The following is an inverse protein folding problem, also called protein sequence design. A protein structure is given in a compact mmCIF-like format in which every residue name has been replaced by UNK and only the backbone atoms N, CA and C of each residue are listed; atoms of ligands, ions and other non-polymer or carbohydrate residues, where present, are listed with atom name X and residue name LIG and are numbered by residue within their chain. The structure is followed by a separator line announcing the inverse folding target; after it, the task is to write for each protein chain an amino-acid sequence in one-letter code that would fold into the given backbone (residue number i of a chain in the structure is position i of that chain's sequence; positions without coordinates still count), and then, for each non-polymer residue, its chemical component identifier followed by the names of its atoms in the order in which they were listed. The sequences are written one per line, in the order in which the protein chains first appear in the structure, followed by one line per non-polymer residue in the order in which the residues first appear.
data_IF_066634201780
#
_entry.id   IF_066634201780
#
_cell.length_a   1.000
_cell.length_b   1.000
_cell.length_c   1.000
_cell.angle_alpha   90.00
_cell.angle_beta   90.00
_cell.angle_gamma   90.00
#
_symmetry.space_group_name_H-M   'P 1'
#
loop_
_entity.id
_entity.type
_entity.pdbx_description
1 polymer ?
#
# COMPACT_ATOMS: atom_id res chain seq x y z
N UNK A 1 8.52 -16.80 13.34
CA UNK A 1 8.61 -16.77 14.90
C UNK A 1 9.39 -17.38 15.66
N UNK A 2 10.21 -16.69 16.23
CA UNK A 2 11.19 -17.62 17.29
C UNK A 2 9.66 -17.90 18.66
N UNK A 3 9.49 -18.95 18.62
CA UNK A 3 8.40 -19.58 19.34
C UNK A 3 9.36 -20.17 20.60
N UNK A 4 9.17 -19.61 21.81
CA UNK A 4 9.66 -20.18 23.17
C UNK A 4 9.30 -21.39 23.53
N UNK A 5 9.77 -22.50 23.84
CA UNK A 5 8.76 -23.48 24.77
C UNK A 5 8.53 -22.88 25.63
N UNK A 6 7.53 -22.62 27.01
CA UNK A 6 7.78 -22.52 28.34
C UNK A 6 6.88 -24.21 28.91
N UNK A 7 7.59 -24.67 29.80
CA UNK A 7 7.27 -26.19 30.06
C UNK A 7 6.84 -25.76 31.51
N UNK A 8 6.59 -24.69 31.89
CA UNK A 8 5.74 -24.93 33.10
C UNK A 8 4.40 -24.78 32.47
N UNK A 9 3.74 -24.24 31.40
CA UNK A 9 2.77 -24.20 30.60
C UNK A 9 2.17 -24.70 29.56
N UNK A 10 3.21 -25.90 29.30
CA UNK A 10 3.18 -26.49 27.96
C UNK A 10 2.57 -25.91 27.14
N UNK A 11 3.44 -24.17 26.59
CA UNK A 11 3.00 -23.65 25.46
C UNK A 11 4.37 -23.18 25.12
N UNK A 12 3.94 -22.54 23.49
CA UNK A 12 4.32 -21.95 22.73
C UNK A 12 4.56 -20.69 22.80
N UNK A 13 5.50 -19.53 23.77
CA UNK A 13 4.86 -18.05 23.48
C UNK A 13 5.51 -17.34 22.43
N UNK A 14 4.71 -16.91 21.35
CA UNK A 14 5.42 -16.16 20.72
C UNK A 14 6.53 -15.07 21.37
N UNK A 15 7.51 -14.65 20.96
CA UNK A 15 8.43 -13.40 21.01
C UNK A 15 8.96 -12.52 20.28
N UNK A 16 8.41 -11.34 20.18
CA UNK A 16 8.83 -10.54 19.70
C UNK A 16 9.79 -9.84 19.54
N UNK A 17 11.05 -9.83 18.58
CA UNK A 17 12.11 -8.71 18.45
C UNK A 17 11.91 -7.67 18.25
N UNK A 18 12.57 -6.16 19.22
CA UNK A 18 12.21 -5.16 19.11
C UNK A 18 13.18 -4.62 18.53
N UNK A 19 13.50 -3.42 17.67
CA UNK A 19 14.59 -2.63 17.37
C UNK A 19 14.22 -1.14 17.29
N UNK A 20 15.17 -0.44 17.64
CA UNK A 20 14.94 0.92 18.17
C UNK A 20 15.59 2.11 17.16
N UNK A 21 15.46 2.75 16.14
CA UNK A 21 16.26 4.14 15.58
C UNK A 21 17.27 4.83 16.45
N UNK A 22 18.75 5.12 15.74
CA UNK A 22 19.39 5.50 16.97
C UNK A 22 19.44 6.87 17.11
N UNK A 23 18.32 7.38 16.89
CA UNK A 23 17.59 8.67 16.80
C UNK A 23 16.94 8.52 17.77
N UNK A 24 16.11 7.29 18.22
CA UNK A 24 15.24 7.27 19.36
C UNK A 24 13.72 7.04 18.38
N UNK A 25 13.51 7.44 17.69
CA UNK A 25 12.23 8.50 17.21
C UNK A 25 11.14 7.03 16.62
N UNK A 26 11.76 5.91 16.22
CA UNK A 26 11.18 4.86 15.67
C UNK A 26 11.26 3.16 16.24
N UNK A 27 10.25 2.87 16.04
CA UNK A 27 10.37 1.47 16.69
C UNK A 27 10.31 0.33 15.75
N UNK A 28 10.60 -0.54 15.80
CA UNK A 28 10.58 -1.71 14.47
C UNK A 28 10.31 -2.77 15.65
N UNK A 29 9.41 -4.01 14.81
CA UNK A 29 9.64 -5.45 15.70
C UNK A 29 9.41 -6.23 14.39
N UNK A 30 10.03 -7.30 14.63
CA UNK A 30 10.42 -8.37 13.56
C UNK A 30 10.05 -9.38 13.94
N UNK A 31 10.37 -10.57 13.05
CA UNK A 31 10.33 -12.35 13.56
C UNK A 31 8.89 -12.42 13.31
N UNK A 32 7.89 -11.60 12.58
CA UNK A 32 6.67 -12.06 12.42
C UNK A 32 6.72 -12.82 10.91
N UNK A 33 5.71 -13.63 10.94
CA UNK A 33 5.74 -14.11 9.74
C UNK A 33 4.78 -13.28 8.88
N UNK A 34 5.25 -12.72 7.62
CA UNK A 34 5.02 -11.64 6.89
C UNK A 34 4.48 -12.66 5.31
N UNK A 35 3.23 -13.18 5.36
CA UNK A 35 2.98 -13.45 3.81
C UNK A 35 2.83 -12.27 2.56
N UNK A 36 3.48 -11.56 2.77
CA UNK A 36 3.86 -10.64 1.82
C UNK A 36 2.70 -10.02 1.10
N UNK A 37 1.80 -10.73 0.85
CA UNK A 37 0.21 -10.78 0.18
C UNK A 37 -0.19 -9.38 0.73
N UNK A 38 -0.16 -8.52 0.03
CA UNK A 38 -1.04 -6.59 -0.51
C UNK A 38 -2.69 -7.16 -0.12
N UNK A 39 -2.98 -8.52 -0.05
CA UNK A 39 -4.17 -7.94 0.89
C UNK A 39 -4.21 -8.63 2.32
N UNK A 40 -3.49 -9.25 2.87
CA UNK A 40 -3.30 -9.73 4.29
C UNK A 40 -3.79 -8.08 5.02
N UNK A 41 -4.37 -7.69 6.01
CA UNK A 41 -4.52 -6.76 6.25
C UNK A 41 -2.76 -6.34 7.18
N UNK A 42 -2.11 -7.05 7.96
CA UNK A 42 -0.79 -6.73 8.11
C UNK A 42 0.27 -6.84 7.44
N UNK A 43 -0.12 -7.14 6.00
CA UNK A 43 0.92 -6.64 5.08
C UNK A 43 0.88 -5.77 4.28
N UNK A 44 -0.70 -5.17 4.04
CA UNK A 44 -1.20 -4.30 3.32
C UNK A 44 -0.63 -2.55 3.46
N UNK A 45 -0.39 -2.42 4.73
CA UNK A 45 0.57 -1.29 5.04
C UNK A 45 1.91 -0.84 4.64
N UNK A 46 2.65 -2.07 4.78
CA UNK A 46 3.65 -2.14 4.25
C UNK A 46 4.53 -2.25 2.77
N UNK A 47 3.32 -3.05 2.43
CA UNK A 47 3.03 -2.71 1.13
C UNK A 47 2.91 -1.17 0.00
N UNK A 48 2.04 -0.78 0.73
CA UNK A 48 1.97 0.24 0.37
C UNK A 48 2.79 1.98 0.73
N UNK A 49 3.38 1.47 2.07
CA UNK A 49 4.54 2.62 2.34
C UNK A 49 5.75 1.81 0.70
N UNK A 50 6.08 0.86 0.80
CA UNK A 50 6.82 0.20 -0.06
C UNK A 50 6.25 0.83 -1.75
N UNK A 51 5.43 0.24 -2.26
CA UNK A 51 4.84 1.39 -3.10
C UNK A 51 5.30 2.93 -3.57
N UNK A 52 4.90 3.53 -2.36
CA UNK A 52 4.62 5.13 -2.43
C UNK A 52 6.22 5.24 -2.43
N UNK A 53 7.18 4.55 -2.04
CA UNK A 53 8.42 4.80 -1.85
C UNK A 53 9.30 4.76 -3.83
N UNK A 54 8.58 3.70 -3.87
CA UNK A 54 8.83 3.17 -5.36
C UNK A 54 8.26 4.42 -6.41
N UNK A 55 6.84 4.90 -6.27
CA UNK A 55 6.55 5.99 -6.75
C UNK A 55 7.34 7.24 -6.37
N UNK A 56 7.88 7.58 -5.33
CA UNK A 56 8.75 8.73 -5.33
C UNK A 56 9.92 9.05 -5.33
N UNK A 57 10.83 7.71 -5.61
CA UNK A 57 11.86 7.25 -6.52
C UNK A 57 11.65 7.49 -7.92
N UNK A 58 10.82 7.49 -8.55
CA UNK A 58 10.26 7.41 -9.75
C UNK A 58 9.99 9.14 -9.84
N UNK A 59 9.51 9.78 -9.32
CA UNK A 59 9.26 10.75 -9.76
C UNK A 59 9.99 11.80 -9.14
N UNK A 60 11.23 11.54 -8.16
CA UNK A 60 12.16 12.38 -7.94
C UNK A 60 13.26 11.79 -9.15
N UNK A 61 13.52 10.82 -10.12
CA UNK A 61 14.26 10.65 -11.09
C UNK A 61 13.32 11.20 -11.80
N UNK A 62 12.70 11.63 -12.32
CA UNK A 62 11.69 12.02 -13.51
C UNK A 62 12.21 13.78 -13.51
N UNK A 63 11.96 14.29 -12.29
CA UNK A 63 12.34 15.54 -11.70
C UNK A 63 13.94 16.35 -11.67
N UNK A 64 14.57 15.45 -11.68
CA UNK A 64 16.25 15.09 -11.20
C UNK A 64 16.97 16.06 -13.01
N UNK A 65 15.83 14.83 -14.08
CA UNK A 65 16.45 14.81 -15.47
C UNK A 65 15.45 15.82 -16.08
N UNK A 66 14.90 17.04 -15.26
CA UNK A 66 13.95 18.12 -16.01
C UNK A 66 12.96 17.21 -16.87
N UNK A 67 12.29 15.72 -16.55
CA UNK A 67 11.33 15.18 -17.62
C UNK A 67 9.84 15.78 -16.82
N UNK A 68 9.06 15.96 -17.66
CA UNK A 68 7.49 16.15 -17.29
C UNK A 68 6.47 14.46 -17.03
N UNK A 69 5.86 14.80 -16.09
CA UNK A 69 4.56 13.90 -15.62
C UNK A 69 3.38 14.14 -15.87
N UNK A 70 2.75 13.41 -16.02
CA UNK A 70 1.41 13.49 -15.79
C UNK A 70 0.73 12.22 -15.14
N UNK A 71 -0.18 12.59 -14.92
CA UNK A 71 -0.92 11.28 -13.95
C UNK A 71 -2.06 11.15 -14.86
N UNK A 72 -2.72 10.17 -14.64
CA UNK A 72 -3.61 9.75 -15.43
C UNK A 72 -4.25 8.52 -14.58
N UNK A 73 -5.59 8.37 -14.62
CA UNK A 73 -6.49 7.83 -13.94
C UNK A 73 -7.47 6.77 -14.93
N UNK A 74 -7.52 5.80 -15.20
CA UNK A 74 -7.91 5.02 -16.30
C UNK A 74 -9.03 4.16 -15.73
N UNK A 75 -10.31 4.24 -15.84
CA UNK A 75 -11.34 3.15 -15.38
C UNK A 75 -12.73 2.67 -16.01
N UNK A 76 -13.03 1.54 -16.17
CA UNK A 76 -14.33 1.04 -16.86
C UNK A 76 -15.49 1.12 -16.34
N UNK A 77 -16.85 0.97 -16.54
CA UNK A 77 -18.08 0.66 -16.07
C UNK A 77 -17.68 -0.91 -15.29
N UNK A 78 -18.43 -1.15 -14.67
CA UNK A 78 -18.33 -1.99 -14.21
C UNK A 78 -20.26 -2.30 -13.28
N UNK A 79 -20.63 -2.94 -12.89
CA UNK A 79 -21.75 -3.81 -12.02
C UNK A 79 -21.49 -4.38 -10.91
N UNK A 80 -22.63 -4.71 -10.22
CA UNK A 80 -22.54 -5.51 -9.07
C UNK A 80 -22.57 -6.88 -9.21
N UNK A 81 -22.70 -7.45 -10.78
CA UNK A 81 -22.46 -8.79 -11.36
C UNK A 81 -20.85 -8.31 -12.07
N UNK A 82 -20.42 -7.78 -11.86
CA UNK A 82 -18.65 -8.00 -12.75
C UNK A 82 -18.01 -8.66 -11.65
N UNK A 83 -17.26 -9.50 -12.32
CA UNK A 83 -17.01 -10.28 -11.87
C UNK A 83 -15.34 -9.85 -11.59
N UNK A 84 -14.40 -9.64 -10.56
CA UNK A 84 -13.21 -9.30 -10.37
C UNK A 84 -11.89 -9.67 -11.35
N UNK A 85 -11.76 -11.01 -11.82
CA UNK A 85 -11.21 -11.84 -12.39
C UNK A 85 -11.11 -11.37 -14.45
N UNK A 86 -12.33 -11.43 -14.44
CA UNK A 86 -12.99 -11.00 -16.08
C UNK A 86 -12.31 -9.31 -16.02
N UNK A 87 -12.48 -8.21 -15.09
CA UNK A 87 -12.28 -7.11 -15.34
C UNK A 87 -10.22 -6.68 -15.34
N UNK A 88 -9.80 -8.25 -14.26
CA UNK A 88 -8.51 -8.05 -13.92
C UNK A 88 -8.17 -8.39 -15.53
N UNK A 89 -8.62 -9.09 -16.43
CA UNK A 89 -8.22 -9.88 -17.50
C UNK A 89 -7.93 -8.64 -18.29
N UNK A 90 -9.36 -7.96 -18.89
CA UNK A 90 -9.77 -7.36 -20.12
C UNK A 90 -9.45 -5.80 -19.64
N UNK A 91 -8.87 -5.59 -18.56
CA UNK A 91 -8.18 -4.30 -18.27
C UNK A 91 -6.93 -4.40 -18.69
N UNK A 92 -6.41 -5.52 -17.74
CA UNK A 92 -4.79 -5.89 -18.16
C UNK A 92 -4.60 -5.65 -19.71
N UNK A 93 -5.31 -6.40 -20.56
CA UNK A 93 -5.20 -6.71 -21.77
C UNK A 93 -5.03 -5.13 -22.38
N UNK A 94 -6.35 -4.65 -22.47
CA UNK A 94 -6.52 -2.90 -22.64
C UNK A 94 -5.05 -2.32 -22.61
N UNK A 95 -4.96 -2.32 -21.20
CA UNK A 95 -3.38 -1.57 -20.79
C UNK A 95 -2.31 -1.65 -21.57
N UNK A 96 -2.45 -2.77 -21.59
CA UNK A 96 -0.76 -3.54 -22.35
C UNK A 96 -1.10 -2.08 -23.98
N UNK A 97 -2.05 -3.13 -24.55
CA UNK A 97 -2.54 -2.15 -25.86
C UNK A 97 -2.40 -1.24 -25.90
N UNK A 98 -2.89 -0.48 -25.03
CA UNK A 98 -2.89 1.07 -25.16
C UNK A 98 -1.42 1.91 -25.27
N UNK A 99 -0.35 0.61 -24.94
CA UNK A 99 1.14 1.54 -25.42
C UNK A 99 1.44 1.37 -26.79
N UNK A 100 0.40 0.29 -27.50
CA UNK A 100 1.00 -0.12 -29.09
C UNK A 100 0.51 1.11 -30.10
N UNK A 101 0.67 0.33 -31.34
CA UNK A 101 0.13 1.24 -32.46
C UNK A 101 0.71 2.36 -32.87
N UNK A 102 0.59 3.23 -33.90
CA UNK A 102 1.04 4.11 -35.12
C UNK A 102 1.29 5.17 -34.20
N UNK A 103 0.00 5.99 -33.44
CA UNK A 103 0.44 7.02 -32.44
C UNK A 103 1.09 7.13 -31.23
N UNK A 104 1.24 5.61 -30.40
CA UNK A 104 2.48 6.11 -29.56
C UNK A 104 3.96 5.43 -30.39
N UNK A 105 3.84 5.09 -31.18
CA UNK A 105 4.69 4.70 -31.68
C UNK A 105 5.59 6.44 -32.10
N UNK A 106 4.74 6.95 -33.00
CA UNK A 106 4.81 8.56 -33.09
C UNK A 106 5.70 9.04 -31.79
N UNK A 107 4.68 9.11 -30.32
CA UNK A 107 5.02 10.00 -29.22
C UNK A 107 6.13 9.24 -28.82
N UNK A 108 6.90 8.15 -28.78
CA UNK A 108 7.79 7.73 -28.21
C UNK A 108 8.97 8.21 -29.72
N UNK A 109 8.84 8.20 -30.59
CA UNK A 109 9.72 9.13 -31.03
C UNK A 109 10.10 10.10 -30.81
N UNK A 110 9.16 11.30 -30.64
CA UNK A 110 8.84 12.65 -30.20
C UNK A 110 9.20 13.06 -28.95
N UNK A 111 9.51 11.77 -27.64
CA UNK A 111 9.95 12.22 -26.48
C UNK A 111 9.21 11.14 -25.26
N UNK A 112 8.22 10.88 -25.63
CA UNK A 112 7.42 9.86 -24.87
C UNK A 112 8.28 8.41 -23.91
N UNK A 113 8.77 8.34 -22.82
CA UNK A 113 9.91 7.65 -22.44
C UNK A 113 8.99 6.14 -21.94
N UNK A 114 7.50 6.67 -21.44
CA UNK A 114 6.82 5.66 -20.97
C UNK A 114 5.70 5.63 -20.09
N UNK A 115 5.52 4.90 -19.25
CA UNK A 115 4.57 4.90 -17.99
C UNK A 115 5.34 4.01 -17.16
N UNK A 116 4.40 4.37 -16.11
CA UNK A 116 4.41 3.54 -14.63
C UNK A 116 2.92 2.93 -14.15
N UNK A 117 2.24 2.13 -13.97
CA UNK A 117 0.92 1.52 -13.47
C UNK A 117 0.93 1.20 -12.50
N UNK A 118 0.34 1.59 -11.42
CA UNK A 118 -0.70 0.67 -9.83
C UNK A 118 -1.77 0.31 -10.18
N UNK A 119 -2.14 -0.53 -9.73
CA UNK A 119 -3.77 -1.00 -9.87
C UNK A 119 -4.68 -1.16 -8.60
N UNK A 120 -5.44 -0.05 -8.11
CA UNK A 120 -6.34 -0.20 -7.31
C UNK A 120 -7.43 -0.75 -7.68
N UNK A 121 -7.89 -1.51 -6.37
CA UNK A 121 -9.09 -1.92 -6.42
C UNK A 121 -10.03 -2.38 -5.17
N UNK A 122 -10.99 -1.72 -5.30
CA UNK A 122 -12.17 -1.61 -4.29
C UNK A 122 -13.76 -2.09 -4.65
N UNK A 123 -14.43 -2.72 -3.28
CA UNK A 123 -15.30 -3.43 -3.76
C UNK A 123 -16.60 -2.35 -2.95
N UNK A 124 -18.19 -2.30 -3.32
CA UNK A 124 -18.95 -1.65 -2.57
C UNK A 124 -20.51 -2.69 -3.01
N UNK A 125 -20.79 -2.76 -1.93
CA UNK A 125 -22.17 -3.55 -1.73
C UNK A 125 -23.64 -3.47 -3.13
N UNK A 126 -23.54 -1.70 -3.25
CA UNK A 126 -24.43 -1.48 -4.00
C UNK A 126 -23.45 -1.25 -5.72
N UNK A 127 -22.37 -1.49 -6.21
CA UNK A 127 -21.88 -1.03 -7.11
C UNK A 127 -20.65 -2.17 -7.58
N UNK A 128 -20.45 -3.05 -6.94
CA UNK A 128 -19.49 -4.18 -6.84
C UNK A 128 -17.97 -3.59 -7.14
N UNK A 129 -16.94 -4.41 -7.75
CA UNK A 129 -15.91 -4.08 -7.84
C UNK A 129 -15.85 -3.05 -8.42
N UNK A 130 -14.23 -2.55 -8.45
CA UNK A 130 -14.04 -1.29 -9.83
C UNK A 130 -12.50 -1.41 -9.13
N UNK A 131 -12.28 -1.85 -10.41
CA UNK A 131 -10.36 -1.69 -10.39
C UNK A 131 -9.84 -0.39 -11.88
N UNK A 132 -9.17 0.34 -11.15
CA UNK A 132 -8.81 1.23 -11.98
C UNK A 132 -7.47 1.28 -12.18
N UNK A 133 -6.39 1.91 -13.09
CA UNK A 133 -5.14 2.08 -13.02
C UNK A 133 -4.75 3.50 -12.80
N UNK A 134 -4.29 3.63 -11.83
CA UNK A 134 -2.93 4.81 -12.05
C UNK A 134 -1.89 4.98 -12.48
N UNK A 135 -1.60 5.56 -13.56
CA UNK A 135 -0.51 5.43 -14.23
C UNK A 135 -0.14 6.92 -13.93
N UNK A 136 1.29 7.16 -14.29
CA UNK A 136 2.22 8.15 -14.67
C UNK A 136 2.99 8.20 -15.83
N UNK A 137 2.37 8.78 -16.87
CA UNK A 137 3.33 8.90 -18.31
C UNK A 137 4.15 10.39 -18.07
N UNK A 138 5.36 9.89 -18.77
CA UNK A 138 6.90 10.65 -18.54
C UNK A 138 7.14 10.56 -20.26
N UNK A 139 7.47 12.29 -19.86
CA UNK A 139 7.72 12.26 -21.49
C UNK A 139 9.12 13.65 -21.48
N UNK A 140 10.14 13.37 -22.44
CA UNK A 140 10.70 15.16 -22.73
C UNK A 140 10.35 16.36 -22.16
N UNK A 141 8.94 16.54 -23.02
CA UNK A 141 8.41 17.84 -22.75
C UNK A 141 6.92 17.43 -22.24
N UNK A 142 6.74 19.42 -21.81
CA UNK A 142 5.39 19.00 -21.36
C UNK A 142 3.94 18.82 -22.27
N UNK A 143 4.48 19.10 -23.95
CA UNK A 143 2.80 18.97 -24.53
C UNK A 143 3.02 17.64 -25.30
N UNK A 144 4.59 16.64 -25.32
CA UNK A 144 4.09 15.09 -25.80
C UNK A 144 3.49 14.86 -24.65
N UNK A 145 3.83 15.30 -23.18
CA UNK A 145 3.33 14.35 -22.29
C UNK A 145 1.76 14.49 -21.77
N UNK A 146 1.25 15.59 -22.56
CA UNK A 146 -0.03 15.61 -21.81
C UNK A 146 -0.63 15.09 -23.68
N UNK A 147 0.20 15.06 -24.80
CA UNK A 147 -0.56 14.29 -25.83
C UNK A 147 -0.92 12.83 -25.54
N UNK A 148 0.64 12.40 -25.01
CA UNK A 148 0.57 10.82 -24.65
C UNK A 148 -0.84 10.61 -23.48
N UNK A 149 -0.93 11.23 -22.59
CA UNK A 149 -1.98 11.30 -21.62
C UNK A 149 -3.39 11.09 -22.10
N UNK A 150 -3.53 12.44 -23.08
CA UNK A 150 -4.88 11.86 -24.21
C UNK A 150 -5.00 11.24 -24.67
N UNK A 151 -4.23 10.70 -25.35
CA UNK A 151 -3.81 9.41 -26.38
C UNK A 151 -3.83 8.16 -25.98
N UNK A 152 -3.76 8.14 -24.64
CA UNK A 152 -4.02 7.11 -23.17
C UNK A 152 -5.13 6.77 -23.63
N UNK A 153 -6.13 7.77 -22.72
CA UNK A 153 -7.08 7.57 -22.17
C UNK A 153 -7.80 7.03 -23.44
N UNK A 154 -7.63 8.04 -24.96
CA UNK A 154 -8.81 7.72 -26.02
C UNK A 154 -9.08 6.10 -26.64
N UNK A 155 -7.32 5.44 -26.30
CA UNK A 155 -7.20 4.24 -26.70
C UNK A 155 -7.77 3.35 -25.85
N UNK A 156 -7.80 3.63 -23.87
CA UNK A 156 -8.24 2.69 -23.35
C UNK A 156 -9.74 2.72 -23.67
N UNK A 157 -10.52 3.71 -23.81
CA UNK A 157 -12.01 3.47 -24.46
C UNK A 157 -12.34 2.88 -25.50
N UNK A 158 -11.64 3.13 -26.62
CA UNK A 158 -12.01 2.65 -28.05
C UNK A 158 -11.43 0.94 -27.84
N UNK A 159 -10.30 0.83 -26.89
CA UNK A 159 -10.06 -0.45 -26.81
C UNK A 159 -11.16 -1.29 -25.86
N UNK A 160 -11.56 -0.44 -24.88
CA UNK A 160 -12.33 -1.33 -24.01
C UNK A 160 -13.64 -1.64 -24.87
N UNK A 161 -14.37 -0.62 -25.81
CA UNK A 161 -15.60 -1.05 -26.43
C UNK A 161 -15.41 -1.86 -27.04
N UNK A 162 -14.12 -1.83 -28.25
CA UNK A 162 -13.98 -3.84 -28.71
C UNK A 162 -13.82 -4.77 -28.03
N UNK A 163 -14.23 -4.40 -26.85
CA UNK A 163 -14.34 -5.93 -26.09
C UNK A 163 -15.80 -5.75 -25.30
N UNK A 164 -16.56 -5.34 -25.86
CA UNK A 164 -17.79 -5.01 -24.71
C UNK A 164 -17.83 -4.48 -23.83
N UNK A 165 -17.00 -3.78 -23.36
CA UNK A 165 -16.49 -2.83 -21.60
C UNK A 165 -17.25 -1.62 -22.11
N UNK A 166 -18.02 -0.80 -21.35
CA UNK A 166 -18.21 0.62 -21.34
C UNK A 166 -16.93 1.39 -20.68
N UNK A 167 -17.06 2.79 -21.63
CA UNK A 167 -16.23 3.78 -20.74
C UNK A 167 -16.53 4.63 -21.62
N UNK A 168 -15.89 6.07 -21.07
CA UNK A 168 -16.05 7.12 -21.81
C UNK A 168 -14.90 8.27 -21.56
N UNK A 169 -14.57 9.27 -22.12
CA UNK A 169 -13.69 10.07 -21.86
C UNK A 169 -13.81 10.69 -20.38
N UNK A 170 -15.11 10.92 -20.24
CA UNK A 170 -15.38 12.32 -19.21
C UNK A 170 -14.98 11.02 -17.70
N UNK A 171 -14.63 10.04 -18.07
CA UNK A 171 -14.86 9.50 -16.43
C UNK A 171 -13.24 9.24 -16.16
N UNK A 172 -12.25 9.34 -17.14
CA UNK A 172 -10.89 8.99 -17.04
C UNK A 172 -10.20 10.29 -17.00
N UNK A 173 -9.62 10.46 -16.05
CA UNK A 173 -8.67 11.74 -15.74
C UNK A 173 -7.40 11.64 -15.73
N UNK A 174 -6.81 13.16 -16.48
CA UNK A 174 -5.45 13.11 -16.06
C UNK A 174 -5.02 14.65 -15.67
N UNK A 175 -3.83 14.90 -15.38
CA UNK A 175 -3.62 16.27 -14.55
C UNK A 175 -2.10 16.06 -14.36
N UNK A 176 -1.10 17.33 -14.77
CA UNK A 176 0.00 17.33 -14.58
C UNK A 176 0.84 17.07 -13.41
N UNK A 177 1.66 16.56 -12.87
CA UNK A 177 2.67 16.23 -11.59
C UNK A 177 3.22 17.84 -11.28
N UNK A 178 2.99 18.73 -10.93
CA UNK A 178 3.61 20.29 -10.34
C UNK A 178 3.76 20.24 -9.07
N UNK A 179 3.19 19.41 -8.24
CA UNK A 179 3.58 19.65 -7.13
C UNK A 179 4.75 19.09 -6.44
N UNK A 180 5.79 19.33 -5.84
CA UNK A 180 6.98 18.99 -5.10
C UNK A 180 6.58 17.58 -4.60
N UNK A 181 7.72 16.98 -4.66
CA UNK A 181 8.14 15.72 -3.51
C UNK A 181 8.54 15.96 -1.84
N UNK A 182 8.02 16.41 -1.02
CA UNK A 182 8.58 16.37 0.10
C UNK A 182 9.14 14.93 0.81
N UNK A 183 10.64 15.16 1.38
CA UNK A 183 11.17 14.35 1.30
C UNK A 183 10.71 13.39 2.20
N UNK A 184 10.50 11.57 1.97
CA UNK A 184 10.04 10.48 2.83
C UNK A 184 10.93 10.62 4.05
N UNK A 185 10.96 10.97 4.62
CA UNK A 185 11.93 11.16 5.82
C UNK A 185 11.50 10.90 7.26
N UNK A 186 9.91 11.10 7.00
CA UNK A 186 8.88 11.59 8.21
C UNK A 186 7.41 10.11 8.19
N UNK A 187 8.26 8.84 9.16
CA UNK A 187 6.85 8.12 9.31
C UNK A 187 6.06 8.07 9.98
N UNK A 188 5.26 8.67 9.82
CA UNK A 188 3.96 8.76 10.74
C UNK A 188 2.09 9.18 10.20
N UNK A 189 1.53 8.17 10.48
CA UNK A 189 0.32 7.94 9.81
C UNK A 189 -0.54 9.16 9.71
N UNK A 190 0.09 10.06 10.35
CA UNK A 190 -0.35 11.72 10.34
C UNK A 190 0.13 12.33 9.28
N UNK A 191 1.87 11.96 8.96
CA UNK A 191 2.06 12.64 7.78
C UNK A 191 1.53 12.03 6.16
N UNK A 192 1.37 11.44 6.09
CA UNK A 192 0.48 10.93 4.79
C UNK A 192 -0.47 12.06 4.06
N UNK A 193 -0.62 12.99 5.05
CA UNK A 193 -1.59 14.13 4.01
C UNK A 193 -0.58 14.95 2.98
N UNK A 194 0.68 14.63 3.30
CA UNK A 194 1.43 15.54 2.43
C UNK A 194 2.14 14.67 1.41
N UNK A 195 1.80 13.59 0.89
CA UNK A 195 2.23 12.46 0.62
C UNK A 195 1.80 12.94 -1.51
N UNK A 196 0.91 13.41 -1.91
CA UNK A 196 0.69 13.80 -2.84
C UNK A 196 0.24 12.74 -3.73
N UNK A 197 0.84 12.40 -4.85
CA UNK A 197 0.37 11.40 -6.00
C UNK A 197 0.64 9.83 -5.18
N UNK A 198 1.96 10.36 -4.84
CA UNK A 198 2.45 8.70 -4.16
C UNK A 198 1.51 8.32 -3.40
N UNK A 199 1.17 8.75 -2.60
CA UNK A 199 0.09 8.37 -1.63
C UNK A 199 -1.23 8.38 -2.08
N UNK A 200 -1.23 9.08 -3.29
CA UNK A 200 -2.71 8.70 -4.03
C UNK A 200 -2.67 6.91 -4.91
N UNK A 201 -2.04 6.96 -5.47
CA UNK A 201 -0.79 5.73 -6.23
C UNK A 201 -0.98 4.70 -5.31
N UNK A 202 -0.69 4.68 -3.60
CA UNK A 202 -0.83 3.57 -2.90
C UNK A 202 -1.86 3.59 -1.71
N UNK A 203 -3.37 4.61 -2.14
CA UNK A 203 -3.98 4.78 -1.78
C UNK A 203 -4.87 3.27 -0.95
N UNK A 204 -5.26 2.53 -2.05
CA UNK A 204 -6.00 1.52 -0.98
C UNK A 204 -5.25 0.56 -0.25
N UNK A 205 -4.07 0.52 -0.21
CA UNK A 205 -3.03 0.26 1.14
C UNK A 205 -2.70 0.93 2.31
N UNK A 206 -3.19 2.13 2.11
CA UNK A 206 -2.84 3.23 3.19
C UNK A 206 -4.17 3.81 3.82
N UNK A 207 -5.13 4.03 3.11
CA UNK A 207 -6.57 4.34 3.29
C UNK A 207 -7.33 3.45 3.36
N UNK A 208 -8.22 3.79 4.73
CA UNK A 208 -9.50 3.25 5.23
C UNK A 208 -9.95 4.59 4.02
N UNK A 209 -11.28 3.58 3.10
CA UNK A 209 -11.76 3.95 2.13
C UNK A 209 -12.48 5.36 2.17
N UNK A 210 -12.24 6.32 1.53
CA UNK A 210 -12.62 7.42 1.86
C UNK A 210 -14.47 8.19 1.57
N UNK A 211 -14.78 6.68 1.26
CA UNK A 211 -16.31 6.85 0.86
C UNK A 211 -16.34 5.25 1.51
N UNK A 212 -17.56 5.97 2.68
CA UNK A 212 -18.35 4.60 3.01
C UNK A 212 -18.91 3.67 2.53
N UNK A 213 -19.16 3.59 1.56
CA UNK A 213 -19.61 2.54 0.54
C UNK A 213 -18.62 2.02 -0.58
N UNK A 214 -17.46 2.28 -0.29
CA UNK A 214 -16.45 1.29 -1.26
C UNK A 214 -15.21 0.98 0.33
N UNK A 215 -14.99 -0.36 0.20
CA UNK A 215 -14.43 -1.11 0.94
C UNK A 215 -13.30 -1.62 0.13
N UNK A 216 -11.43 -1.41 0.88
CA UNK A 216 -10.37 -1.63 0.24
C UNK A 216 -10.55 -3.36 0.34
N UNK A 217 -10.01 -4.04 0.34
CA UNK A 217 -9.62 -5.57 -0.42
C UNK A 217 -9.69 -6.36 1.91
N UNK A 218 -8.52 -5.63 2.13
CA UNK A 218 -7.67 -5.67 3.41
C UNK A 218 -9.52 -5.64 4.38
N UNK A 219 -10.08 -4.48 4.00
CA UNK A 219 -11.63 -3.81 4.90
C UNK A 219 -12.36 -5.04 4.40
N UNK A 220 -12.87 -5.50 3.43
CA UNK A 220 -13.65 -7.00 2.79
C UNK A 220 -12.83 -8.04 4.17
N UNK A 221 -11.90 -8.40 4.52
CA UNK A 221 -11.04 -9.72 5.14
C UNK A 221 -11.74 -9.34 6.83
N UNK A 222 -11.20 -7.69 7.04
CA UNK A 222 -12.32 -7.12 8.58
C UNK A 222 -13.73 -7.46 8.69
N UNK A 223 -14.39 -7.44 7.44
CA UNK A 223 -16.40 -7.73 7.86
C UNK A 223 -15.96 -9.55 7.65
N UNK A 224 -15.03 -9.97 6.63
CA UNK A 224 -15.49 -11.83 7.20
C UNK A 224 -14.49 -12.01 8.20
N UNK A 225 -14.15 -11.41 9.41
CA UNK A 225 -13.53 -11.84 10.38
C UNK A 225 -14.57 -11.72 11.67
N UNK A 226 -15.53 -10.90 11.26
CA UNK A 226 -16.67 -10.86 12.01
C UNK A 226 -17.90 -11.55 11.87
N UNK A 227 -17.64 -12.32 10.94
CA UNK A 227 -18.47 -13.62 10.19
C UNK A 227 -19.88 -12.44 9.27
N UNK A 228 -19.84 -11.79 8.53
CA UNK A 228 -20.44 -11.36 7.14
C UNK A 228 -19.83 -11.85 6.14
N UNK A 229 -20.83 -12.81 5.76
CA UNK A 229 -20.86 -13.75 4.67
C UNK A 229 -20.24 -12.72 3.62
N UNK A 230 -21.09 -11.60 3.14
CA UNK A 230 -20.67 -11.11 1.90
C UNK A 230 -18.95 -10.30 1.56
N UNK A 231 -18.31 -9.86 2.80
CA UNK A 231 -16.77 -9.90 3.42
C UNK A 231 -16.33 -10.95 2.59
N UNK A 232 -16.62 -12.05 3.34
CA UNK A 232 -15.75 -13.21 3.34
C UNK A 232 -16.00 -13.72 1.63
N UNK A 233 -16.75 -13.76 1.00
CA UNK A 233 -17.55 -13.99 -0.65
C UNK A 233 -16.26 -13.32 -1.10
N UNK A 234 -16.94 -11.89 -1.12
CA UNK A 234 -15.87 -10.87 -1.70
C UNK A 234 -14.34 -10.57 -2.13
N UNK A 235 -14.13 -11.04 -0.29
CA UNK A 235 -13.09 -11.34 -0.05
C UNK A 235 -11.81 -12.14 -0.92
N UNK A 236 -12.37 -13.41 -0.99
CA UNK A 236 -11.98 -15.01 -1.27
C UNK A 236 -11.98 -15.05 -2.77
N UNK A 237 -13.09 -13.96 -3.14
CA UNK A 237 -12.90 -13.74 -4.88
C UNK A 237 -11.91 -12.66 -5.14
N UNK A 238 -11.55 -11.65 -4.12
CA UNK A 238 -10.49 -10.90 -4.40
C UNK A 238 -9.05 -11.60 -4.45
N UNK A 239 -8.76 -12.67 -3.68
CA UNK A 239 -7.43 -13.31 -3.37
C UNK A 239 -7.38 -13.80 -4.71
N UNK A 240 -8.04 -15.03 -5.18
CA UNK A 240 -8.11 -15.32 -6.26
C UNK A 240 -8.07 -15.06 -7.19
N UNK A 241 -8.56 -13.68 -7.30
CA UNK A 241 -8.88 -13.12 -9.17
C UNK A 241 -7.47 -12.56 -9.30
N UNK A 242 -6.93 -11.63 -7.55
CA UNK A 242 -5.31 -10.85 -7.84
C UNK A 242 -4.58 -11.55 -7.60
N UNK A 243 -4.38 -12.91 -7.44
CA UNK A 243 -3.33 -14.01 -7.40
C UNK A 243 -1.97 -13.56 -8.61
N UNK A 244 -0.69 -13.33 -8.23
CA UNK A 244 0.13 -13.12 -9.22
C UNK A 244 0.09 -11.64 -9.35
N UNK A 245 -0.57 -10.97 -9.49
CA UNK A 245 -0.70 -9.41 -10.31
C UNK A 245 0.28 -8.67 -9.90
N UNK A 246 1.13 -8.03 -10.42
CA UNK A 246 2.31 -7.18 -9.94
C UNK A 246 1.55 -5.49 -9.84
N UNK A 247 1.52 -5.31 -8.02
CA UNK A 247 1.00 -4.00 -8.04
C UNK A 247 1.85 -3.18 -8.56
N UNK A 248 3.07 -2.73 -8.54
CA UNK A 248 3.57 -1.56 -9.52
C UNK A 248 4.83 -2.08 -10.84
N UNK A 249 4.76 -1.48 -11.92
CA UNK A 249 5.21 -2.00 -13.03
C UNK A 249 5.96 -0.78 -13.48
N UNK A 250 7.43 -0.69 -13.90
CA UNK A 250 8.24 0.22 -13.92
C UNK A 250 9.03 -0.67 -15.37
N UNK A 251 9.07 -0.66 -16.54
CA UNK A 251 9.70 -0.95 -17.53
C UNK A 251 11.13 -1.17 -18.01
N UNK A 252 11.48 -2.07 -18.07
CA UNK A 252 13.13 -2.29 -18.20
C UNK A 252 13.88 -0.88 -18.72
N UNK A 253 13.28 -0.65 -19.52
CA UNK A 253 14.03 0.85 -20.54
C UNK A 253 13.29 1.99 -19.48
N UNK A 254 12.71 2.17 -19.32
CA UNK A 254 12.18 3.26 -18.27
C UNK A 254 12.86 3.18 -17.15
N UNK A 255 13.03 2.32 -16.31
CA UNK A 255 14.38 1.91 -15.68
C UNK A 255 15.52 2.99 -15.99
N UNK A 256 16.16 2.20 -16.73
CA UNK A 256 17.30 2.73 -16.75
C UNK A 256 17.48 4.21 -17.48
N UNK A 257 16.95 4.52 -18.38
CA UNK A 257 16.77 5.89 -18.27
C UNK A 257 16.55 6.96 -17.46
N UNK A 258 16.10 6.81 -16.11
CA UNK A 258 15.38 7.29 -14.83
C UNK A 258 16.98 6.93 -14.02
N UNK A 259 17.93 5.77 -14.06
CA UNK A 259 18.77 5.27 -13.30
C UNK A 259 18.22 4.96 -12.13
N UNK A 260 17.34 3.92 -12.12
CA UNK A 260 16.62 2.97 -11.32
C UNK A 260 17.15 1.16 -11.55
N UNK A 261 17.91 0.92 -12.07
CA UNK A 261 18.15 -0.36 -12.13
C UNK A 261 17.96 -0.91 -11.53
N UNK A 262 18.56 -0.92 -9.99
CA UNK A 262 18.09 -1.36 -8.70
C UNK A 262 16.98 -1.50 -8.08
N UNK A 263 15.71 -1.21 -8.51
CA UNK A 263 14.35 -0.91 -8.31
C UNK A 263 13.93 -2.07 -8.43
N UNK A 264 13.51 -2.71 -7.74
CA UNK A 264 12.53 -3.98 -8.39
C UNK A 264 11.05 -3.65 -8.37
N UNK A 265 10.47 -4.74 -8.82
CA UNK A 265 9.56 -4.81 -9.01
C UNK A 265 8.70 -5.50 -7.86
N UNK A 266 7.49 -4.96 -7.37
CA UNK A 266 6.84 -5.32 -6.34
C UNK A 266 5.54 -6.12 -6.44
N UNK A 267 6.35 -7.52 -6.32
CA UNK A 267 5.55 -8.94 -6.39
C UNK A 267 5.20 -9.30 -5.33
N UNK A 268 4.21 -10.20 -4.64
CA UNK A 268 3.89 -10.83 -3.74
C UNK A 268 5.16 -11.51 -3.50
N UNK A 269 5.65 -11.97 -3.98
CA UNK A 269 6.94 -13.05 -3.86
C UNK A 269 8.16 -11.94 -3.03
N UNK A 270 7.84 -11.13 -3.36
CA UNK A 270 8.99 -9.55 -2.94
C UNK A 270 9.16 -9.66 -1.34
N UNK A 271 9.79 -10.80 -0.58
CA UNK A 271 10.11 -10.95 0.66
C UNK A 271 10.38 -9.47 1.31
N UNK A 272 10.21 -9.38 2.31
CA UNK A 272 10.24 -7.65 2.67
C UNK A 272 11.51 -8.55 3.68
N UNK A 273 12.78 -8.10 3.54
CA UNK A 273 13.80 -8.32 4.43
C UNK A 273 13.87 -8.17 5.97
N UNK A 274 13.87 -8.92 5.99
CA UNK A 274 13.92 -8.96 7.98
C UNK A 274 15.50 -7.86 7.96
N UNK A 275 16.03 -7.66 7.61
CA UNK A 275 17.27 -7.01 7.66
C UNK A 275 17.20 -5.64 8.30
N UNK A 276 17.16 -5.51 10.02
CA UNK A 276 17.16 -4.18 10.59
C UNK A 276 18.75 -3.27 9.82
N UNK A 277 18.39 -2.38 9.43
CA UNK A 277 19.02 -1.35 8.59
C UNK A 277 20.39 -0.80 10.17
N UNK A 278 21.50 -0.55 8.81
CA UNK A 278 22.51 -0.22 9.96
C UNK A 278 22.23 0.95 10.94
N UNK A 279 20.81 1.63 10.93
CA UNK A 279 20.88 3.00 11.45
C UNK A 279 19.85 2.63 13.08
N UNK A 280 19.84 0.97 12.75
CA UNK A 280 18.45 0.17 14.04
C UNK A 280 19.40 -0.41 15.01
N UNK A 281 18.87 -0.42 16.18
CA UNK A 281 19.68 -1.22 17.20
C UNK A 281 18.64 -2.17 17.65
N UNK A 282 18.96 -3.85 17.72
CA UNK A 282 18.00 -4.82 18.18
C UNK A 282 17.94 -4.69 19.89
N UNK A 283 17.51 -3.85 20.31
CA UNK A 283 16.77 -4.26 21.77
C UNK A 283 16.85 -5.38 22.60
N UNK A 284 15.84 -6.24 22.17
CA UNK A 284 15.80 -7.49 22.86
C UNK A 284 14.61 -8.24 22.59
N UNK A 285 14.09 -9.11 22.85
CA UNK A 285 12.88 -9.41 22.42
C UNK A 285 12.01 -9.56 23.88
N UNK A 286 10.50 -9.35 23.37
CA UNK A 286 9.11 -9.12 24.11
C UNK A 286 8.05 -10.49 23.87
N UNK A 287 7.30 -10.52 25.19
CA UNK A 287 5.90 -11.76 24.54
C UNK A 287 5.38 -11.00 23.43
N UNK A 288 4.47 -11.60 22.81
CA UNK A 288 3.23 -11.34 21.76
C UNK A 288 2.46 -10.82 22.45
N UNK A 289 1.89 -10.99 24.17
CA UNK A 289 0.88 -10.62 24.74
C UNK A 289 0.98 -9.34 24.91
N UNK A 290 2.22 -8.57 25.43
CA UNK A 290 3.17 -7.52 26.19
C UNK A 290 2.80 -6.51 25.27
N UNK A 291 3.25 -6.90 24.02
CA UNK A 291 3.05 -5.87 22.84
C UNK A 291 1.98 -6.04 21.77
N UNK A 292 1.37 -6.75 22.17
CA UNK A 292 -0.04 -6.51 21.34
C UNK A 292 -1.02 -5.99 22.48
N UNK A 293 -0.64 -5.50 23.51
CA UNK A 293 -1.33 -4.80 24.66
C UNK A 293 -0.58 -3.50 24.49
N UNK A 294 -0.08 -3.46 24.21
CA UNK A 294 0.24 -1.87 23.56
C UNK A 294 0.03 -1.08 22.00
N UNK A 295 -1.34 -0.45 22.24
CA UNK A 295 -1.95 0.42 20.96
C UNK A 295 -0.87 1.05 20.29
N UNK A 296 -1.41 1.50 19.48
CA UNK A 296 -0.36 2.03 17.98
C UNK A 296 -0.21 3.37 18.39
N UNK A 297 -1.21 3.89 19.25
CA UNK A 297 -1.04 5.51 19.42
C UNK A 297 0.38 5.60 20.26
N UNK A 298 0.50 4.34 21.39
CA UNK A 298 1.38 4.56 22.51
C UNK A 298 3.00 3.63 21.89
N UNK A 299 3.15 3.52 20.44
CA UNK A 299 4.26 3.05 19.78
C UNK A 299 5.37 3.97 20.10
N UNK A 300 4.61 5.19 19.32
CA UNK A 300 5.92 6.35 19.98
C UNK A 300 6.47 6.50 21.43
N UNK A 301 5.76 6.27 22.29
CA UNK A 301 5.98 6.10 23.84
C UNK A 301 6.90 5.14 23.99
N UNK A 302 6.56 4.36 23.14
CA UNK A 302 7.40 2.91 23.65
C UNK A 302 8.78 2.93 23.08
N UNK A 303 8.98 3.69 21.68
CA UNK A 303 10.36 3.65 21.06
C UNK A 303 11.24 4.51 21.95
N UNK A 304 10.39 5.81 22.88
CA UNK A 304 11.35 6.83 23.49
C UNK A 304 11.41 6.10 24.36
N UNK A 305 11.08 5.17 25.25
CA UNK A 305 11.16 4.52 26.41
C UNK A 305 12.35 3.64 26.30
N UNK A 306 12.24 2.37 25.69
CA UNK A 306 13.10 1.79 25.05
C UNK A 306 14.95 2.32 24.91
N UNK A 307 14.50 3.95 23.43
CA UNK A 307 16.09 4.35 23.57
C UNK A 307 16.18 4.91 24.99
N UNK A 308 15.59 5.83 25.42
CA UNK A 308 15.99 6.01 26.69
C UNK A 308 16.51 5.38 27.51
N UNK A 309 15.58 4.76 27.85
CA UNK A 309 16.50 3.71 29.53
C UNK A 309 17.40 2.60 28.78
N UNK A 310 16.42 1.51 27.87
CA UNK A 310 17.41 0.36 27.28
C UNK A 310 19.07 1.12 26.73
N UNK A 311 18.80 2.04 25.63
CA UNK A 311 20.12 2.40 25.11
C UNK A 311 21.34 3.31 26.00
N UNK A 312 20.20 4.09 26.08
CA UNK A 312 21.08 5.29 26.62
C UNK A 312 21.67 4.75 28.14
N UNK A 313 20.49 4.87 28.86
CA UNK A 313 20.73 4.71 30.04
C UNK A 313 21.09 2.85 30.83
N UNK A 314 21.37 2.32 29.71
CA UNK A 314 21.77 0.78 30.05
C UNK A 314 21.08 -0.11 31.08
N UNK A 315 19.75 0.22 30.96
CA UNK A 315 18.77 -0.43 32.29
C UNK A 315 18.70 -1.94 32.01
N UNK A 316 18.84 -3.01 32.34
CA UNK A 316 18.59 -4.12 31.88
C UNK A 316 17.20 -4.59 31.53
N UNK A 317 17.50 -5.52 30.29
CA UNK A 317 16.25 -5.33 29.45
C UNK A 317 14.44 -5.74 29.83
N UNK A 318 15.25 -7.05 31.18
CA UNK A 318 13.60 -7.39 32.15
C UNK A 318 13.09 -6.20 32.51
N UNK A 319 14.21 -4.94 32.82
CA UNK A 319 13.19 -3.61 33.73
C UNK A 319 12.44 -2.97 32.59
N UNK A 320 13.11 -2.59 31.09
CA UNK A 320 12.01 -2.35 30.33
C UNK A 320 11.41 -2.78 29.87
N UNK A 321 11.10 -4.12 29.91
CA UNK A 321 10.10 -4.58 29.65
C UNK A 321 8.99 -4.54 30.13
N UNK A 322 9.42 -4.75 31.76
CA UNK A 322 8.23 -4.27 32.78
C UNK A 322 7.85 -2.68 32.81
N UNK A 323 8.87 -2.20 32.40
CA UNK A 323 7.77 -0.45 32.35
C UNK A 323 7.18 -0.30 30.65
N UNK A 324 7.54 -1.32 29.96
CA UNK A 324 6.53 -0.90 28.54
C UNK A 324 5.25 -1.70 28.87
N UNK A 325 5.25 -2.88 29.66
CA UNK A 325 3.72 -3.19 30.24
C UNK A 325 3.06 -2.20 31.09
N UNK A 326 3.42 -1.02 31.55
CA UNK A 326 2.76 0.16 31.59
C UNK A 326 2.09 1.23 30.80
N UNK A 327 2.87 0.76 29.88
CA UNK A 327 2.22 1.41 28.45
C UNK A 327 0.45 0.83 28.03
N UNK A 328 0.15 -0.30 28.81
CA UNK A 328 -1.11 -1.01 27.84
C UNK A 328 -1.88 -0.35 28.66
N UNK A 329 -2.69 0.06 27.12
CA UNK A 329 -4.31 0.24 27.26
C UNK A 329 -5.20 0.04 28.32
N UNK A 330 -6.31 0.30 28.41
CA UNK A 330 -7.38 -0.01 28.80
C UNK A 330 -8.12 -1.36 27.98
N UNK A 331 -8.40 -2.17 29.23
CA UNK A 331 -8.48 -3.20 28.85
C UNK A 331 -9.92 -3.44 27.74
N UNK A 332 -10.86 -2.06 27.75
CA UNK A 332 -11.70 -1.97 26.77
C UNK A 332 -11.67 -1.20 25.57
N UNK A 333 -10.27 -0.88 24.98
CA UNK A 333 -9.58 -0.85 23.95
C UNK A 333 -8.65 -1.60 23.59
N UNK A 334 -8.81 -2.80 24.15
CA UNK A 334 -7.94 -4.20 23.05
C UNK A 334 -8.43 -4.70 21.81
N UNK A 335 -8.29 -4.01 21.24
CA UNK A 335 -7.79 -4.97 19.78
C UNK A 335 -6.72 -5.00 19.32
N UNK A 336 -6.50 -6.80 19.25
CA UNK A 336 -5.32 -7.19 18.96
C UNK A 336 -5.02 -6.48 17.33
N UNK A 337 -4.20 -5.68 17.44
CA UNK A 337 -3.76 -4.63 15.70
C UNK A 337 -3.72 -3.05 15.73
N UNK A 338 -2.75 -2.97 14.86
CA UNK A 338 -2.13 -1.64 14.60
C UNK A 338 -3.54 -0.91 14.21
N UNK A 339 -3.29 0.23 13.30
CA UNK A 339 -3.96 1.15 12.59
C UNK A 339 -4.87 0.84 12.09
N UNK A 340 -4.90 -0.64 11.46
CA UNK A 340 -5.48 -1.38 10.49
C UNK A 340 -6.05 -2.88 11.32
N UNK A 341 -6.46 -2.57 12.55
CA UNK A 341 -7.02 -3.40 13.16
C UNK A 341 -8.61 -3.46 12.91
N UNK A 342 -9.08 -5.48 12.08
CA UNK A 342 -10.23 -5.17 11.52
C UNK A 342 -11.25 -4.47 12.09
N UNK A 343 -11.18 -4.98 13.42
CA UNK A 343 -12.33 -4.34 14.30
C UNK A 343 -12.52 -2.78 14.19
N UNK A 344 -11.80 -1.70 14.16
CA UNK A 344 -11.22 -0.79 14.19
C UNK A 344 -11.56 -0.37 12.79
N UNK A 345 -11.86 -0.73 11.46
CA UNK A 345 -12.18 -0.86 10.40
C UNK A 345 -13.64 -1.18 10.55
N UNK A 346 -14.31 -2.17 11.49
CA UNK A 346 -15.18 -2.33 11.90
C UNK A 346 -16.34 -1.14 12.24
N UNK A 347 -15.86 -1.18 13.41
CA UNK A 347 -16.00 -0.05 14.68
C UNK A 347 -16.25 1.55 13.28
N UNK A 348 -15.41 2.08 12.81
CA UNK A 348 -15.80 3.23 11.73
C UNK A 348 -17.07 2.97 11.20
N UNK A 349 -16.98 1.60 10.10
CA UNK A 349 -17.91 1.49 9.50
C UNK A 349 -19.44 1.26 9.88
N UNK A 350 -19.49 0.74 11.23
CA UNK A 350 -20.84 0.73 11.39
C UNK A 350 -21.17 1.88 12.24
N UNK A 351 -20.12 2.69 12.82
CA UNK A 351 -20.63 4.03 13.13
C UNK A 351 -21.05 5.07 12.14
N UNK A 352 -20.88 4.99 11.16
CA UNK A 352 -21.13 5.69 10.21
C UNK A 352 -22.56 5.40 9.25
N UNK A 353 -22.99 3.85 9.27
CA UNK A 353 -23.92 3.10 9.25
C UNK A 353 -25.48 3.23 10.26
N UNK A 354 -24.70 3.80 11.19
CA UNK A 354 -25.69 4.47 12.12
C UNK A 354 -26.56 5.92 12.27
N UNK A 355 -25.63 6.63 11.22
CA UNK A 355 -25.98 7.97 10.58
C UNK A 355 -26.45 8.18 9.11
N UNK A 356 -26.99 7.11 8.72
CA UNK A 356 -28.03 7.00 7.32
C UNK A 356 -29.38 6.51 7.81
#
# INVERSE_FOLDING_TARGET
MDAHYDPAHDEFRPRVPLSVSTDGERLRYSGLQNCGSPRCPRCAPVRGIQLSERVGLVLDAARSKGLYVQFVTLTARHTIRTRLADMRVALGDVYRRCWDGKGMARLKREGLLGGVRVWETTDGPKTGWHLHAHVLVISETAENCEEAAQHLKSRWVDLLAKRGWKSSLQVQDSRPVTEGFQQLGAYGAEDLKGWGIAAEMAGEWLKTGKRPDRLSVPELLALAHVGDEWGARRYAEAVEALAGQRMFVLGPKLKRLLGLDQVQDLTEETKTPDLVPDDWREMGRVEGEVWGAIGAEKRPAAARLIYRKGLKEGEPWPVVVRRLGRLRGDRRDRLPGGVNDPMMILRRLLQRSVRL
#
